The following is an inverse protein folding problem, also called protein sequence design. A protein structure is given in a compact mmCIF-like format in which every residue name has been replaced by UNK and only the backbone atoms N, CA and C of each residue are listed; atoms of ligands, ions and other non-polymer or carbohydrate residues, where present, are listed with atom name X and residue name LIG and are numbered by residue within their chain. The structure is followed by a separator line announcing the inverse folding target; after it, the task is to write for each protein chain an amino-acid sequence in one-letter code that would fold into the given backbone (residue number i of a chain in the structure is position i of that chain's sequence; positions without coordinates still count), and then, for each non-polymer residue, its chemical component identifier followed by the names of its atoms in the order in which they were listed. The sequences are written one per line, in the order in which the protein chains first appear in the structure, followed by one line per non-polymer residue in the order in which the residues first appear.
data_IF_244050689258
#
_entry.id   IF_244050689258
#
_cell.length_a   1.000
_cell.length_b   1.000
_cell.length_c   1.000
_cell.angle_alpha   90.00
_cell.angle_beta   90.00
_cell.angle_gamma   90.00
#
_symmetry.space_group_name_H-M   'P 1'
#
loop_
_entity.id
_entity.type
_entity.pdbx_description
1 polymer ?
#
# COMPACT_ATOMS: atom_id res chain seq x y z
N UNK A 1 -39.32 13.22 22.75
CA UNK A 1 -38.36 12.64 21.95
C UNK A 1 -37.45 13.27 21.73
N UNK A 2 -35.88 12.42 22.25
CA UNK A 2 -34.91 12.95 22.10
C UNK A 2 -33.79 12.16 21.43
N UNK A 3 -33.52 12.86 20.23
CA UNK A 3 -32.54 11.74 19.51
C UNK A 3 -31.20 12.20 19.77
N UNK A 4 -30.64 10.85 20.09
CA UNK A 4 -29.04 11.11 20.71
C UNK A 4 -28.84 10.68 19.52
N UNK A 5 -27.91 11.68 19.13
CA UNK A 5 -27.08 11.45 18.03
C UNK A 5 -25.66 10.85 18.28
N UNK A 6 -25.66 9.73 18.11
CA UNK A 6 -24.23 8.71 18.39
C UNK A 6 -23.10 8.95 17.36
N UNK A 7 -22.22 9.70 17.40
CA UNK A 7 -21.48 10.36 16.71
C UNK A 7 -20.28 9.38 16.59
N UNK A 8 -20.20 8.10 15.89
CA UNK A 8 -19.02 7.00 15.71
C UNK A 8 -17.94 8.03 15.22
N UNK A 9 -16.91 8.44 15.98
CA UNK A 9 -15.86 9.15 15.47
C UNK A 9 -15.03 7.62 15.05
N UNK A 10 -14.87 7.54 14.01
CA UNK A 10 -14.33 6.68 13.06
C UNK A 10 -13.18 7.86 12.67
N UNK A 11 -11.78 6.94 13.40
CA UNK A 11 -10.28 7.28 13.52
C UNK A 11 -9.77 7.16 11.98
N UNK A 12 -10.07 7.71 11.21
CA UNK A 12 -9.86 7.97 9.80
C UNK A 12 -8.21 8.19 10.01
N UNK A 13 -7.48 7.20 10.57
CA UNK A 13 -5.97 6.89 9.95
C UNK A 13 -5.83 7.49 8.58
N UNK A 14 -5.09 8.16 8.73
CA UNK A 14 -4.47 8.77 7.11
C UNK A 14 -3.25 7.87 6.55
N UNK A 15 -4.20 7.14 6.05
CA UNK A 15 -3.15 5.82 5.24
C UNK A 15 -3.18 6.87 3.84
N UNK A 16 -1.46 6.85 4.05
CA UNK A 16 -0.85 7.74 3.20
C UNK A 16 -1.26 6.57 1.85
N UNK A 17 -1.94 6.32 1.09
CA UNK A 17 -1.95 5.79 0.33
C UNK A 17 -0.86 6.02 -0.84
N UNK A 18 -0.03 5.14 -0.67
CA UNK A 18 1.18 5.30 -2.19
C UNK A 18 0.31 4.72 -3.63
N UNK A 19 0.55 5.36 -4.25
CA UNK A 19 -0.12 5.24 -5.68
C UNK A 19 0.38 3.94 -5.90
N UNK A 20 -1.03 2.72 -5.91
CA UNK A 20 -0.34 1.56 -6.73
C UNK A 20 0.05 1.69 -8.04
N UNK A 21 1.61 1.43 -8.38
CA UNK A 21 1.93 0.95 -9.76
C UNK A 21 1.12 -0.11 -10.20
N UNK A 22 0.47 -0.34 -11.48
CA UNK A 22 -0.13 -1.41 -12.52
C UNK A 22 0.26 -1.67 -13.46
N UNK A 23 1.06 -2.70 -13.50
CA UNK A 23 1.74 -2.95 -15.41
C UNK A 23 0.95 -4.27 -15.74
N UNK A 24 1.06 -4.79 -16.86
CA UNK A 24 0.71 -5.65 -17.70
C UNK A 24 1.60 -6.70 -18.39
N UNK A 25 1.97 -7.75 -18.41
CA UNK A 25 2.75 -8.54 -19.14
C UNK A 25 2.39 -9.79 -19.73
N UNK A 26 2.57 -9.53 -20.85
CA UNK A 26 2.05 -10.94 -22.15
C UNK A 26 2.91 -12.12 -21.57
N UNK A 27 1.92 -13.41 -21.36
CA UNK A 27 2.18 -14.77 -21.26
C UNK A 27 2.49 -15.22 -22.89
N UNK A 28 3.60 -16.10 -22.59
CA UNK A 28 4.42 -16.96 -24.10
C UNK A 28 3.07 -17.87 -24.16
N UNK A 29 2.76 -17.84 -25.71
CA UNK A 29 2.05 -18.73 -26.16
C UNK A 29 1.67 -20.25 -26.14
N UNK A 30 3.46 -20.59 -25.81
CA UNK A 30 3.70 -22.40 -25.14
C UNK A 30 3.73 -22.29 -23.49
N UNK A 31 3.29 -21.29 -22.81
CA UNK A 31 3.35 -21.77 -21.56
C UNK A 31 1.62 -21.59 -20.90
N UNK A 32 1.88 -22.19 -19.74
CA UNK A 32 0.39 -22.19 -19.20
C UNK A 32 0.39 -21.08 -18.02
N UNK A 33 -0.82 -20.66 -17.66
CA UNK A 33 -0.67 -19.38 -16.44
C UNK A 33 0.23 -19.64 -15.47
N UNK A 34 0.22 -20.55 -14.94
CA UNK A 34 0.56 -20.86 -13.66
C UNK A 34 2.65 -20.74 -13.98
N UNK A 35 2.62 -21.18 -15.14
CA UNK A 35 4.17 -21.09 -15.53
C UNK A 35 4.72 -19.22 -16.00
N UNK A 36 3.53 -18.93 -16.61
CA UNK A 36 3.62 -17.10 -17.08
C UNK A 36 3.98 -16.15 -15.53
N UNK A 37 2.78 -16.23 -14.50
CA UNK A 37 3.26 -16.02 -13.28
C UNK A 37 4.12 -16.88 -12.20
N UNK A 38 4.64 -17.99 -12.35
CA UNK A 38 6.11 -18.24 -11.77
C UNK A 38 7.06 -17.21 -12.53
N UNK A 39 7.34 -17.12 -13.71
CA UNK A 39 8.22 -16.59 -14.39
C UNK A 39 8.35 -15.38 -14.34
N UNK A 40 6.89 -14.03 -13.82
CA UNK A 40 6.82 -13.45 -13.62
C UNK A 40 7.11 -13.13 -12.10
N UNK A 41 6.67 -13.87 -11.69
CA UNK A 41 7.26 -13.86 -10.29
C UNK A 41 8.97 -13.94 -9.87
N UNK A 42 9.67 -14.56 -10.41
CA UNK A 42 10.82 -14.86 -10.26
C UNK A 42 11.64 -13.54 -11.07
N UNK A 43 11.05 -13.21 -12.28
CA UNK A 43 11.92 -11.88 -12.91
C UNK A 43 11.30 -10.83 -12.22
N UNK A 44 10.91 -10.95 -11.04
CA UNK A 44 10.39 -9.46 -9.92
C UNK A 44 10.80 -10.04 -8.85
N UNK A 45 11.53 -10.78 -8.43
CA UNK A 45 12.08 -11.57 -7.12
C UNK A 45 12.65 -10.22 -6.73
N UNK A 46 12.79 -10.12 -5.47
CA UNK A 46 13.65 -8.60 -4.86
C UNK A 46 13.06 -7.78 -5.05
N UNK A 47 11.76 -7.23 -5.42
CA UNK A 47 10.91 -6.37 -5.60
C UNK A 47 9.76 -6.44 -4.79
N UNK A 48 9.30 -5.14 -4.08
CA UNK A 48 7.83 -5.56 -3.50
C UNK A 48 6.64 -5.36 -4.34
N UNK A 49 6.53 -6.43 -5.47
CA UNK A 49 5.62 -6.38 -6.16
C UNK A 49 5.33 -7.32 -6.17
N UNK A 50 3.54 -7.86 -6.69
CA UNK A 50 2.40 -8.66 -6.36
C UNK A 50 2.40 -9.04 -7.90
N UNK A 51 2.58 -10.30 -8.25
CA UNK A 51 2.44 -10.99 -9.83
C UNK A 51 0.96 -11.40 -9.46
N UNK A 52 -0.20 -11.22 -10.16
CA UNK A 52 -2.05 -11.79 -10.24
C UNK A 52 -1.81 -12.52 -11.95
N UNK A 53 -2.56 -13.28 -11.60
CA UNK A 53 -3.01 -14.04 -13.10
C UNK A 53 -3.99 -13.65 -13.62
N UNK A 54 -3.99 -13.15 -15.00
CA UNK A 54 -5.13 -12.70 -15.79
C UNK A 54 -5.67 -13.51 -17.09
N UNK A 55 -6.35 -13.30 -17.72
CA UNK A 55 -6.76 -14.10 -18.71
C UNK A 55 -5.92 -14.50 -19.62
N UNK A 56 -5.06 -13.58 -20.57
CA UNK A 56 -4.06 -13.84 -21.53
C UNK A 56 -2.65 -13.21 -21.06
N UNK A 57 -2.62 -12.67 -19.96
CA UNK A 57 -1.59 -11.79 -19.28
C UNK A 57 -1.24 -11.79 -18.02
N UNK A 58 -0.35 -11.30 -17.04
CA UNK A 58 0.05 -11.23 -16.05
C UNK A 58 -0.59 -9.86 -15.43
N UNK A 59 -1.01 -9.25 -14.37
CA UNK A 59 -1.15 -8.08 -13.83
C UNK A 59 -0.07 -8.15 -12.49
N UNK A 60 0.50 -6.82 -12.52
CA UNK A 60 2.23 -6.62 -11.73
C UNK A 60 1.33 -5.23 -10.94
N UNK A 61 1.52 -5.94 -9.82
CA UNK A 61 1.49 -4.87 -8.67
C UNK A 61 2.52 -4.02 -7.94
N UNK A 62 2.93 -2.82 -8.03
CA UNK A 62 4.03 -2.35 -7.36
C UNK A 62 3.54 -1.63 -6.53
N UNK A 63 4.49 -0.92 -5.62
CA UNK A 63 4.84 0.25 -5.00
C UNK A 63 5.07 1.69 -6.34
N UNK A 64 4.19 2.39 -6.20
CA UNK A 64 4.27 3.97 -6.58
C UNK A 64 5.39 4.93 -5.88
N UNK A 65 5.42 5.66 -6.40
CA UNK A 65 5.85 7.28 -5.58
C UNK A 65 5.56 7.69 -4.78
N UNK A 66 5.78 7.91 -3.57
CA UNK A 66 4.98 8.71 -2.50
C UNK A 66 6.26 9.85 -2.30
N UNK A 67 5.37 11.30 -2.09
CA UNK A 67 5.89 12.02 -1.57
C UNK A 67 5.46 12.72 -0.30
N UNK A 68 6.51 12.38 0.79
CA UNK A 68 6.36 12.82 1.49
C UNK A 68 6.71 14.46 1.93
N UNK A 69 5.67 15.07 2.87
CA UNK A 69 5.92 16.55 3.57
C UNK A 69 7.48 16.44 4.67
N UNK A 70 8.30 16.55 4.01
CA UNK A 70 9.96 16.93 4.72
C UNK A 70 9.67 17.56 5.92
N UNK A 71 8.83 18.32 6.43
CA UNK A 71 8.70 18.85 7.19
C UNK A 71 8.12 18.43 8.60
N UNK A 72 6.72 17.34 8.48
CA UNK A 72 6.13 16.58 9.27
C UNK A 72 5.82 14.96 9.08
N UNK A 73 6.58 14.46 7.89
CA UNK A 73 6.53 13.37 7.69
C UNK A 73 8.08 12.73 7.32
N UNK A 74 8.50 11.55 7.25
CA UNK A 74 9.51 11.04 6.89
C UNK A 74 9.17 9.45 6.12
N UNK A 75 9.49 9.39 4.81
CA UNK A 75 10.03 8.12 4.08
C UNK A 75 10.36 6.75 4.48
N UNK A 76 9.71 5.84 5.35
CA UNK A 76 10.20 4.56 5.85
C UNK A 76 10.35 3.93 4.36
N UNK A 77 11.61 2.86 5.24
CA UNK A 77 12.41 1.97 4.05
C UNK A 77 11.44 1.12 3.17
N UNK A 78 11.24 0.78 1.86
CA UNK A 78 10.96 -0.44 1.92
C UNK A 78 11.51 -1.55 2.98
N UNK A 79 10.00 -2.27 3.12
CA UNK A 79 10.50 -3.81 3.71
C UNK A 79 10.43 -5.34 3.13
N UNK A 80 11.26 -5.65 2.44
CA UNK A 80 11.08 -6.56 1.20
C UNK A 80 10.96 -7.88 2.10
N UNK A 81 10.90 -8.07 3.15
CA UNK A 81 10.61 -9.53 4.60
C UNK A 81 8.60 -9.52 4.54
N UNK A 82 8.40 -8.18 4.15
CA UNK A 82 6.68 -8.54 4.26
C UNK A 82 6.18 -8.71 2.56
N UNK A 83 5.12 -8.63 2.34
CA UNK A 83 4.42 -9.23 1.29
C UNK A 83 3.60 -7.30 0.79
N UNK A 84 3.86 -7.71 -0.26
CA UNK A 84 2.66 -6.41 -0.88
C UNK A 84 1.49 -6.31 -0.73
N UNK A 85 0.86 -5.35 -0.14
CA UNK A 85 1.62 -3.84 -0.29
C UNK A 85 2.11 -3.46 1.04
N UNK A 86 2.26 -4.28 2.08
CA UNK A 86 3.16 -3.96 3.08
C UNK A 86 4.66 -3.89 3.38
N UNK A 87 5.08 -4.40 1.83
CA UNK A 87 6.36 -3.81 2.32
C UNK A 87 7.08 -2.76 1.09
N UNK A 88 5.79 -1.79 1.13
CA UNK A 88 5.85 -0.47 0.09
C UNK A 88 6.74 0.56 0.89
N UNK A 89 7.24 1.51 0.60
CA UNK A 89 7.69 2.99 1.95
C UNK A 89 6.17 3.20 2.01
N UNK A 90 6.09 4.20 2.94
CA UNK A 90 5.11 5.40 3.61
C UNK A 90 5.73 6.47 3.90
N UNK A 91 4.51 7.61 4.27
CA UNK A 91 5.55 8.58 5.00
C UNK A 91 4.73 8.38 6.61
N UNK A 92 5.76 7.97 7.14
CA UNK A 92 5.49 7.90 8.73
C UNK A 92 5.50 9.51 9.19
N UNK A 93 4.32 10.13 10.20
CA UNK A 93 4.55 11.46 11.40
C UNK A 93 5.88 11.66 12.01
N UNK A 94 6.44 12.32 11.70
CA UNK A 94 7.30 12.70 12.82
C UNK A 94 6.90 13.73 13.83
N UNK A 95 5.77 13.90 13.92
CA UNK A 95 5.26 14.37 14.79
C UNK A 95 5.08 13.72 15.99
N UNK A 96 4.65 13.85 17.34
CA UNK A 96 4.38 12.89 18.71
C UNK A 96 2.99 12.48 18.21
N UNK A 97 2.09 11.49 18.19
CA UNK A 97 0.87 10.84 17.65
C UNK A 97 0.08 12.03 18.72
N UNK A 98 -0.69 13.00 17.87
CA UNK A 98 -1.01 14.23 18.80
C UNK A 98 -2.08 13.36 19.63
N UNK A 99 -1.53 13.41 21.10
CA UNK A 99 -2.19 13.31 22.16
C UNK A 99 -3.71 13.65 21.67
N UNK A 100 -4.40 13.80 21.65
CA UNK A 100 -5.43 13.53 21.78
C UNK A 100 -6.14 13.91 22.92
N UNK A 101 -5.49 15.01 23.79
CA UNK A 101 -5.50 15.23 25.43
C UNK A 101 -6.68 16.13 24.98
N UNK A 102 -7.87 15.29 26.39
CA UNK A 102 -8.94 15.98 26.43
C UNK A 102 -8.71 17.58 26.25
N UNK A 103 -8.76 18.18 25.52
CA UNK A 103 -8.99 19.56 25.89
C UNK A 103 -9.95 20.04 27.38
N UNK A 104 -9.64 20.86 27.93
CA UNK A 104 -10.25 21.21 29.15
C UNK A 104 -11.74 21.58 28.38
N UNK A 105 -12.80 20.88 29.03
CA UNK A 105 -14.24 21.16 28.66
C UNK A 105 -14.15 22.22 29.74
N UNK A 106 -14.56 23.60 29.16
CA UNK A 106 -15.31 24.86 29.93
C UNK A 106 -16.16 25.21 29.55
#
# INVERSE_FOLDING_TARGET
MKIVYSIVLFAVCVISASQAHEARGPCNPDETSDQCVQRYTKENEGTCTRILAGESEVIIQGCGSIDCDETTTRQTPEDLSKPYPDCCSFCESLLPPAICGAGPID
#
